data_IF_159539450787
#
_entry.id   IF_159539450787
#
_cell.length_a   1.000
_cell.length_b   1.000
_cell.length_c   1.000
_cell.angle_alpha   90.00
_cell.angle_beta   90.00
_cell.angle_gamma   90.00
#
_symmetry.space_group_name_H-M   'P 1'
#
loop_
_entity.id
_entity.type
_entity.pdbx_description
1 polymer ?
#
# COMPACT_ATOMS: atom_id res chain seq x y z
N UNK A 1 -15.66 -17.18 17.71
CA UNK A 1 -13.95 -17.15 18.54
C UNK A 1 -12.94 -16.07 17.79
N UNK A 2 -11.98 -17.09 16.90
CA UNK A 2 -11.33 -16.77 15.87
C UNK A 2 -11.60 -15.58 15.12
N UNK A 3 -12.98 -15.04 14.69
CA UNK A 3 -13.67 -14.29 14.38
C UNK A 3 -13.29 -12.75 14.80
N UNK A 4 -14.28 -13.18 16.15
CA UNK A 4 -14.08 -11.96 17.41
C UNK A 4 -12.59 -11.55 17.52
N UNK A 5 -12.31 -12.30 17.88
CA UNK A 5 -10.37 -11.99 18.48
C UNK A 5 -9.60 -11.01 17.15
N UNK A 6 -10.03 -11.72 15.87
CA UNK A 6 -9.38 -11.07 14.19
C UNK A 6 -10.20 -9.35 14.78
N UNK A 7 -11.40 -9.31 14.79
CA UNK A 7 -12.17 -8.24 14.64
C UNK A 7 -11.83 -7.55 16.17
N UNK A 8 -11.33 -7.90 16.78
CA UNK A 8 -10.59 -7.56 18.15
C UNK A 8 -9.18 -6.45 18.29
N UNK A 9 -9.06 -7.47 17.33
CA UNK A 9 -7.40 -6.90 16.70
C UNK A 9 -7.39 -5.66 15.79
N UNK A 10 -8.23 -6.18 14.92
CA UNK A 10 -8.85 -4.97 13.79
C UNK A 10 -9.33 -3.47 14.51
N UNK A 11 -10.12 -3.60 15.00
CA UNK A 11 -10.88 -2.69 15.79
C UNK A 11 -9.29 -1.78 16.85
N UNK A 12 -8.73 -2.56 17.37
CA UNK A 12 -7.68 -2.09 17.97
C UNK A 12 -6.94 -1.39 17.68
N UNK A 13 -6.82 -1.22 16.45
CA UNK A 13 -5.42 -0.62 15.43
C UNK A 13 -6.29 0.97 14.95
N UNK A 14 -7.95 0.85 15.05
CA UNK A 14 -8.02 2.53 15.04
C UNK A 14 -8.38 2.95 16.37
N UNK A 15 -7.90 2.86 16.88
CA UNK A 15 -8.02 3.44 18.31
C UNK A 15 -7.53 4.85 18.46
N UNK A 16 -6.14 5.13 17.68
CA UNK A 16 -5.35 6.13 17.82
C UNK A 16 -5.33 6.67 16.18
N UNK A 17 -5.62 7.71 16.18
CA UNK A 17 -5.25 8.22 14.80
C UNK A 17 -4.16 8.42 14.27
N UNK A 18 -3.66 7.89 12.93
CA UNK A 18 -2.36 7.63 12.23
C UNK A 18 -1.97 9.51 11.58
N UNK A 19 -0.78 9.52 12.24
CA UNK A 19 -0.14 10.83 11.90
C UNK A 19 0.10 10.69 10.35
N UNK A 20 -0.89 12.07 9.96
CA UNK A 20 -1.10 12.54 8.55
C UNK A 20 0.40 13.10 8.09
N UNK A 21 1.13 12.71 7.16
CA UNK A 21 2.30 13.72 6.41
C UNK A 21 2.15 14.83 5.22
N UNK A 22 1.45 14.05 4.36
CA UNK A 22 1.39 14.90 3.24
C UNK A 22 -0.29 13.83 2.90
N UNK A 23 -1.33 15.44 2.61
CA UNK A 23 -2.67 14.81 1.79
C UNK A 23 -2.76 15.65 1.21
N UNK A 24 -2.61 15.41 -0.57
CA UNK A 24 -2.55 16.36 -1.44
C UNK A 24 -3.21 15.60 -2.84
N UNK A 25 -4.11 16.71 -3.65
CA UNK A 25 -4.55 16.05 -4.82
C UNK A 25 -3.69 16.28 -5.89
N UNK A 26 -3.41 15.34 -6.17
CA UNK A 26 -2.69 15.03 -7.64
C UNK A 26 -3.76 15.36 -8.86
N UNK A 27 -4.63 14.98 -9.10
CA UNK A 27 -5.24 15.51 -10.11
C UNK A 27 -6.60 15.31 -9.49
N UNK A 28 -7.84 15.45 -10.27
CA UNK A 28 -9.29 15.90 -10.57
C UNK A 28 -10.06 14.51 -9.49
N UNK A 29 -9.09 13.21 -9.69
CA UNK A 29 -9.49 11.88 -9.49
C UNK A 29 -8.29 11.70 -8.49
N UNK A 30 -7.28 11.80 -8.34
CA UNK A 30 -6.51 11.00 -8.05
C UNK A 30 -6.04 12.01 -6.61
N UNK A 31 -5.66 11.72 -4.95
CA UNK A 31 -5.34 11.94 -3.98
C UNK A 31 -4.11 11.17 -3.43
N UNK A 32 -2.63 11.68 -3.23
CA UNK A 32 -1.77 11.11 -2.75
C UNK A 32 -2.11 11.21 -1.22
N UNK A 33 -1.70 10.36 -0.25
CA UNK A 33 -1.87 10.21 1.37
C UNK A 33 -0.10 9.98 2.08
N UNK A 34 0.27 10.13 2.31
CA UNK A 34 1.22 9.77 3.10
C UNK A 34 1.51 9.90 4.80
N UNK A 35 1.62 8.95 5.63
CA UNK A 35 1.27 8.42 6.30
C UNK A 35 2.70 7.89 7.63
N UNK A 36 2.62 8.49 8.43
CA UNK A 36 3.83 8.27 9.35
C UNK A 36 3.75 6.64 9.80
N UNK A 37 4.56 5.66 10.21
CA UNK A 37 4.45 4.74 10.83
C UNK A 37 5.63 4.46 11.76
N UNK A 38 5.82 3.43 12.44
CA UNK A 38 7.21 3.22 13.69
C UNK A 38 7.97 2.42 12.84
N UNK A 39 9.60 3.23 12.86
CA UNK A 39 10.49 2.59 12.29
C UNK A 39 11.34 1.49 13.53
N UNK A 40 10.23 0.58 14.58
CA UNK A 40 10.37 -0.54 15.09
C UNK A 40 9.58 -1.55 13.69
N UNK A 41 10.54 -2.84 14.52
CA UNK A 41 9.77 -3.57 14.02
C UNK A 41 7.90 -4.14 14.08
N UNK A 42 7.26 -3.30 14.76
CA UNK A 42 5.76 -3.19 14.85
C UNK A 42 5.28 -2.20 13.37
N UNK A 43 6.52 -1.22 12.88
CA UNK A 43 5.65 -0.67 11.73
C UNK A 43 6.28 -1.23 10.67
N UNK A 44 6.83 -2.19 10.41
CA UNK A 44 7.20 -2.80 9.49
C UNK A 44 6.47 -3.21 8.14
N UNK A 45 6.27 -2.67 6.97
CA UNK A 45 5.62 -3.28 6.15
C UNK A 45 6.21 -4.42 5.32
N UNK A 46 5.91 -5.03 4.50
CA UNK A 46 6.48 -5.54 2.90
C UNK A 46 5.67 -4.48 1.38
N UNK A 47 6.50 -4.86 0.34
CA UNK A 47 6.34 -4.36 -0.65
C UNK A 47 4.69 -5.87 -1.23
N UNK A 48 4.04 -4.97 -1.88
CA UNK A 48 2.68 -4.90 -2.01
C UNK A 48 1.85 -5.50 -1.24
N UNK A 49 1.36 -4.83 0.00
CA UNK A 49 0.70 -4.59 0.86
C UNK A 49 -0.09 -3.33 1.10
N UNK A 50 -1.46 -3.76 1.66
CA UNK A 50 -2.27 -2.71 1.70
C UNK A 50 -2.68 -2.83 3.19
N UNK A 51 -3.52 -1.33 3.34
CA UNK A 51 -3.70 -1.47 4.52
C UNK A 51 -5.53 -0.71 3.99
N UNK A 52 -6.45 -0.85 5.43
CA UNK A 52 -7.56 -0.05 5.88
C UNK A 52 -7.39 1.54 5.88
N UNK A 53 -7.94 2.26 5.43
CA UNK A 53 -8.31 3.41 6.17
C UNK A 53 -9.85 3.79 6.05
N UNK A 54 -9.61 4.73 7.43
CA UNK A 54 -11.00 5.69 7.84
C UNK A 54 -10.67 6.72 7.91
N UNK A 55 -11.72 7.83 7.36
CA UNK A 55 -11.18 9.13 7.36
C UNK A 55 -13.09 9.57 7.93
N UNK A 56 -12.81 9.49 9.49
CA UNK A 56 -14.07 10.31 10.30
C UNK A 56 -15.03 11.01 9.90
N UNK A 57 -14.34 11.75 8.65
CA UNK A 57 -15.03 13.09 8.51
C UNK A 57 -15.97 12.62 7.57
N UNK A 58 -15.37 11.84 6.71
CA UNK A 58 -16.11 11.71 5.41
C UNK A 58 -16.72 10.44 6.15
N UNK A 59 -16.66 8.98 6.95
CA UNK A 59 -17.71 8.11 7.46
C UNK A 59 -17.14 7.60 9.10
N UNK A 60 -17.15 7.37 9.66
CA UNK A 60 -16.88 6.76 10.60
C UNK A 60 -16.74 5.38 11.09
N UNK A 61 -17.41 4.71 10.06
CA UNK A 61 -18.05 2.79 10.03
C UNK A 61 -17.21 2.68 8.82
N UNK A 62 -16.83 2.98 7.72
CA UNK A 62 -16.53 2.91 6.35
C UNK A 62 -14.68 2.83 7.07
N UNK A 63 -14.46 1.71 6.25
CA UNK A 63 -12.97 1.50 6.02
C UNK A 63 -12.61 0.70 4.64
N UNK A 64 -11.60 1.26 4.31
CA UNK A 64 -11.76 0.91 2.51
C UNK A 64 -9.70 0.95 2.08
N UNK A 65 -9.90 -0.39 1.77
CA UNK A 65 -8.63 -1.22 1.26
C UNK A 65 -7.89 -0.29 0.61
N UNK A 66 -6.53 -0.12 0.54
CA UNK A 66 -5.49 0.75 -0.75
C UNK A 66 -4.28 0.28 -0.53
N UNK A 67 -3.71 -0.02 -1.39
CA UNK A 67 -2.00 -0.92 -1.65
C UNK A 67 -1.05 0.21 -1.38
N UNK A 68 -0.18 -0.32 -0.60
CA UNK A 68 0.88 0.84 -0.20
C UNK A 68 1.85 0.96 -1.65
N UNK A 69 1.81 2.27 -2.20
CA UNK A 69 2.58 2.08 -3.34
C UNK A 69 4.19 2.85 -2.89
N UNK A 70 4.54 2.84 -1.81
CA UNK A 70 6.07 3.25 -1.52
C UNK A 70 6.53 2.19 -1.24
N UNK A 71 8.22 2.04 -1.20
CA UNK A 71 8.85 1.09 -0.51
C UNK A 71 9.11 0.79 0.93
N UNK A 72 9.30 -0.37 1.90
CA UNK A 72 9.64 0.27 3.01
C UNK A 72 11.48 0.21 3.54
N UNK A 73 12.19 -0.01 2.23
CA UNK A 73 13.34 0.57 2.41
C UNK A 73 13.79 2.20 1.98
N UNK A 74 13.23 2.57 0.75
CA UNK A 74 13.19 3.95 0.92
C UNK A 74 12.60 4.79 1.81
N UNK A 75 11.26 4.78 2.55
CA UNK A 75 10.57 5.21 3.21
C UNK A 75 10.38 4.26 4.65
N UNK A 76 11.53 5.01 5.66
CA UNK A 76 11.92 4.06 7.33
C UNK A 76 10.70 4.29 8.15
N UNK A 77 10.25 5.80 7.78
CA UNK A 77 9.04 6.11 8.81
C UNK A 77 7.90 6.64 8.39
N UNK A 78 8.03 6.64 7.17
CA UNK A 78 6.30 6.76 6.05
C UNK A 78 6.34 5.13 5.45
N UNK A 79 4.83 5.37 4.96
CA UNK A 79 3.98 5.02 3.67
C UNK A 79 3.45 5.68 2.87
N UNK A 80 3.30 5.68 1.72
CA UNK A 80 2.36 6.35 0.91
C UNK A 80 1.21 5.40 0.11
N UNK A 81 0.39 6.18 -0.06
CA UNK A 81 -0.83 5.50 -0.64
C UNK A 81 -1.47 6.46 -1.69
N UNK A 82 -1.58 5.85 -3.11
CA UNK A 82 -2.58 6.75 -4.14
C UNK A 82 -4.01 5.87 -3.92
N UNK A 83 -4.63 6.97 -4.25
CA UNK A 83 -6.04 6.83 -4.04
C UNK A 83 -6.85 7.35 -5.27
N UNK A 84 -7.35 6.39 -6.25
CA UNK A 84 -8.55 7.19 -6.86
C UNK A 84 -10.04 7.21 -6.67
N UNK A 85 -10.81 8.31 -7.42
CA UNK A 85 -11.99 8.44 -7.02
C UNK A 85 -12.78 7.05 -8.13
N UNK A 86 -13.30 6.33 -7.29
CA UNK A 86 -13.92 5.19 -8.15
C UNK A 86 -15.05 5.03 -7.49
N UNK A 87 -16.17 5.57 -6.77
CA UNK A 87 -17.59 5.84 -5.99
C UNK A 87 -17.47 7.00 -4.49
N UNK A 88 -18.84 6.74 -4.33
CA UNK A 88 -18.97 7.73 -3.23
C UNK A 88 -17.97 8.49 -2.37
N UNK A 89 -17.62 7.62 -1.37
CA UNK A 89 -16.65 7.79 -0.35
C UNK A 89 -15.55 8.29 -0.90
N UNK A 90 -14.50 7.60 -2.12
CA UNK A 90 -13.52 8.45 -2.59
C UNK A 90 -13.81 9.18 -3.28
N UNK A 91 -14.64 9.59 -3.97
CA UNK A 91 -15.53 11.10 -4.61
C UNK A 91 -15.02 12.06 -3.16
N UNK A 92 -16.05 11.59 -2.02
CA UNK A 92 -15.88 12.69 -0.81
C UNK A 92 -14.84 13.09 -0.02
N UNK A 93 -13.47 12.02 -0.38
CA UNK A 93 -12.12 12.57 -0.05
C UNK A 93 -11.49 12.93 -0.91
N UNK A 94 -11.52 12.85 -2.36
CA UNK A 94 -11.43 14.28 -2.96
C UNK A 94 -11.55 15.83 -2.59
N UNK A 95 -12.71 15.88 -2.49
CA UNK A 95 -13.32 16.91 -2.20
C UNK A 95 -12.86 17.29 -0.64
N UNK A 96 -12.56 16.32 0.25
CA UNK A 96 -12.15 16.57 1.01
C UNK A 96 -10.66 17.57 1.35
N UNK A 97 -9.68 16.28 0.43
CA UNK A 97 -8.78 17.02 0.49
C UNK A 97 -8.47 18.63 -0.35
N UNK A 98 -9.19 19.10 -1.24
CA UNK A 98 -9.47 20.45 -1.82
C UNK A 98 -9.43 21.57 -0.43
N UNK A 99 -10.85 20.76 0.54
CA UNK A 99 -11.03 21.68 1.84
C UNK A 99 -10.16 21.72 2.30
N UNK A 100 -9.02 20.59 3.04
CA UNK A 100 -7.94 20.68 3.78
C UNK A 100 -6.70 21.55 3.51
N UNK A 101 -6.57 21.75 1.77
CA UNK A 101 -5.85 22.37 1.52
C UNK A 101 -6.13 23.61 1.22
N UNK A 102 -7.35 24.10 1.31
CA UNK A 102 -8.05 25.21 1.56
C UNK A 102 -7.90 25.92 2.55
N UNK A 103 -8.10 25.63 3.71
CA UNK A 103 -7.88 25.35 5.25
C UNK A 103 -6.19 25.65 6.36
N UNK A 104 -5.63 24.74 5.08
CA UNK A 104 -4.61 24.60 5.82
C UNK A 104 -4.01 23.50 6.63
N UNK A 105 -5.08 22.45 6.93
CA UNK A 105 -5.11 21.77 7.97
C UNK A 105 -4.71 20.00 7.37
N UNK A 106 -4.41 19.46 8.17
CA UNK A 106 -4.32 17.53 7.98
C UNK A 106 -5.49 16.93 8.20
N UNK A 107 -5.78 16.38 7.59
CA UNK A 107 -7.13 15.20 8.33
C UNK A 107 -6.70 14.51 9.03
N UNK A 108 -8.07 14.03 9.73
CA UNK A 108 -7.62 13.08 11.03
C UNK A 108 -8.18 11.75 10.09
N UNK A 109 -7.07 10.37 10.15
CA UNK A 109 -7.44 9.33 9.38
C UNK A 109 -7.16 8.41 11.02
N UNK A 110 -7.59 7.14 10.86
CA UNK A 110 -7.08 5.87 10.88
C UNK A 110 -7.07 4.35 10.16
N UNK A 111 -6.14 4.14 10.49
CA UNK A 111 -5.22 2.62 9.77
C UNK A 111 -5.31 1.70 10.67
N UNK A 112 -5.74 0.50 9.83
CA UNK A 112 -5.64 -0.68 9.93
C UNK A 112 -4.69 -1.13 8.85
N UNK A 113 -3.85 -2.30 9.46
CA UNK A 113 -2.55 -3.18 8.59
C UNK A 113 -1.83 -3.77 9.52
N UNK A 114 -0.65 -4.38 8.47
CA UNK A 114 -0.88 -4.63 7.30
C UNK A 114 -0.94 -6.02 6.74
N UNK A 115 -1.74 -5.64 5.68
CA UNK A 115 -2.86 -6.86 4.90
C UNK A 115 -2.13 -7.14 3.55
N UNK A 116 -2.39 -8.66 3.13
CA UNK A 116 -1.87 -8.64 1.78
C UNK A 116 -0.54 -9.75 1.89
N UNK A 117 -0.28 -10.63 0.62
CA UNK A 117 0.63 -11.10 0.60
C UNK A 117 1.85 -10.12 0.16
N UNK A 118 2.71 -10.80 0.26
CA UNK A 118 4.05 -9.84 -0.19
C UNK A 118 4.53 -10.19 -1.11
N UNK A 119 4.80 -8.97 -2.09
CA UNK A 119 5.58 -9.25 -3.44
C UNK A 119 6.85 -9.08 -3.84
N UNK A 120 7.66 -9.65 -2.83
CA UNK A 120 9.03 -9.86 -2.34
C UNK A 120 9.26 -11.10 -3.17
N UNK A 121 8.84 -11.50 -3.84
CA UNK A 121 9.18 -12.97 -4.77
C UNK A 121 9.73 -12.36 -5.91
N UNK A 122 9.45 -11.14 -6.41
CA UNK A 122 10.35 -10.41 -7.08
C UNK A 122 11.95 -10.85 -7.61
N UNK A 123 12.29 -11.15 -6.34
CA UNK A 123 13.68 -10.94 -6.09
C UNK A 123 14.19 -12.12 -6.60
N UNK A 124 13.31 -13.18 -6.87
CA UNK A 124 14.00 -14.49 -7.31
C UNK A 124 14.11 -14.76 -8.63
N UNK A 125 13.55 -14.05 -9.70
CA UNK A 125 13.66 -14.16 -10.87
C UNK A 125 14.62 -13.10 -11.45
N UNK A 126 15.29 -13.60 -12.27
CA UNK A 126 16.29 -13.01 -13.38
C UNK A 126 15.68 -11.72 -14.03
N UNK A 127 14.33 -12.08 -14.95
CA UNK A 127 13.56 -11.10 -15.29
C UNK A 127 12.00 -11.03 -14.90
N UNK A 128 11.95 -9.59 -14.53
CA UNK A 128 11.28 -9.36 -14.07
C UNK A 128 10.31 -8.50 -14.74
N UNK A 129 8.75 -8.33 -15.39
CA UNK A 129 8.03 -8.08 -16.16
C UNK A 129 6.60 -7.77 -15.16
N UNK A 130 6.65 -5.56 -14.66
CA UNK A 130 5.80 -5.29 -14.08
C UNK A 130 4.40 -4.96 -15.01
N UNK A 131 3.85 -5.05 -15.25
CA UNK A 131 2.67 -4.35 -15.94
C UNK A 131 1.21 -3.98 -15.14
N UNK A 132 1.26 -2.44 -15.28
CA UNK A 132 0.47 -1.98 -14.39
C UNK A 132 -0.44 -1.14 -15.25
N UNK A 133 -1.95 -1.07 -14.85
CA UNK A 133 -3.05 -0.29 -15.25
C UNK A 133 -3.43 0.73 -14.54
N UNK A 134 -3.68 1.84 -14.63
CA UNK A 134 -4.16 3.06 -14.01
C UNK A 134 -3.90 2.84 -12.52
N UNK A 135 -4.86 3.31 -11.81
CA UNK A 135 -4.39 3.22 -10.31
C UNK A 135 -4.44 1.55 -9.84
N UNK A 136 -4.35 0.92 -10.45
CA UNK A 136 -3.49 -0.23 -10.22
C UNK A 136 -2.13 -0.50 -10.15
N UNK A 137 -1.20 0.41 -10.59
CA UNK A 137 0.10 0.07 -10.35
C UNK A 137 0.96 0.20 -9.45
N UNK A 138 -0.11 1.21 -8.47
CA UNK A 138 0.64 1.22 -6.80
C UNK A 138 1.59 0.07 -5.88
N UNK A 139 1.33 -1.20 -6.66
CA UNK A 139 1.75 -2.29 -5.89
C UNK A 139 3.67 -2.44 -6.88
N UNK A 140 2.90 -2.30 -8.09
CA UNK A 140 4.38 -2.08 -8.77
C UNK A 140 5.47 -0.93 -8.82
N UNK A 141 4.91 -0.13 -8.33
CA UNK A 141 5.47 1.16 -7.78
C UNK A 141 6.66 0.86 -6.70
N UNK A 142 5.30 0.37 -5.59
CA UNK A 142 6.13 -0.33 -4.12
C UNK A 142 7.29 -1.29 -4.72
N UNK A 143 7.23 -2.03 -5.98
CA UNK A 143 8.08 -3.48 -6.02
C UNK A 143 9.22 -2.52 -7.05
N UNK A 144 9.55 -1.37 -7.79
CA UNK A 144 10.01 -0.64 -8.76
C UNK A 144 11.25 0.23 -7.70
N UNK A 145 10.58 0.80 -6.83
CA UNK A 145 10.55 1.59 -5.05
C UNK A 145 12.06 0.91 -4.75
N UNK A 146 11.64 -0.25 -4.40
CA UNK A 146 12.39 -1.49 -3.60
C UNK A 146 13.75 -2.02 -4.42
N UNK A 147 13.60 -2.06 -5.73
CA UNK A 147 14.31 -2.73 -6.84
C UNK A 147 15.06 -1.22 -6.71
N UNK A 148 14.94 -0.34 -6.61
CA UNK A 148 15.87 1.25 -7.19
C UNK A 148 16.84 1.42 -5.70
N UNK A 149 16.26 1.02 -4.84
CA UNK A 149 16.63 1.34 -3.48
C UNK A 149 17.61 0.07 -2.66
N UNK A 150 17.26 -1.05 -3.18
CA UNK A 150 18.33 -1.96 -3.36
C UNK A 150 19.82 -2.00 -4.45
N UNK A 151 19.93 -1.03 -5.44
CA UNK A 151 20.70 -0.91 -6.57
C UNK A 151 21.98 0.55 -5.44
N UNK A 152 20.56 1.66 -5.17
CA UNK A 152 21.16 2.54 -4.68
C UNK A 152 21.91 2.45 -2.96
N UNK A 153 21.72 0.77 -2.75
CA UNK A 153 22.60 0.11 -1.03
C UNK A 153 23.73 -0.08 -1.73
N UNK A 154 24.27 -0.50 -3.45
CA UNK A 154 25.14 -0.87 -3.35
C UNK A 154 25.02 -2.38 -4.20
N UNK A 155 23.49 -3.30 -3.60
CA UNK A 155 23.51 -3.95 -4.17
C UNK A 155 23.83 -4.92 -5.65
N UNK A 156 24.40 -5.63 -6.36
CA UNK A 156 24.33 -5.55 -7.49
C UNK A 156 22.73 -6.19 -8.42
N UNK A 157 22.43 -5.32 -9.77
CA UNK A 157 21.22 -5.61 -10.36
C UNK A 157 21.71 -7.04 -11.09
N UNK A 158 21.19 -7.78 -10.67
CA UNK A 158 20.72 -9.31 -11.35
C UNK A 158 19.84 -9.91 -11.52
N UNK A 159 19.11 -8.63 -11.91
CA UNK A 159 17.68 -8.97 -12.95
C UNK A 159 17.71 -7.73 -13.93
N UNK A 160 17.41 -8.45 -14.98
CA UNK A 160 16.33 -7.64 -16.25
C UNK A 160 14.62 -7.00 -15.78
N UNK A 161 14.58 -6.13 -15.64
CA UNK A 161 13.12 -5.04 -15.53
C UNK A 161 12.29 -4.53 -16.19
N UNK A 162 11.39 -5.29 -16.89
CA UNK A 162 10.73 -4.67 -17.34
C UNK A 162 9.68 -3.70 -17.17
N UNK A 163 9.20 -2.50 -17.52
CA UNK A 163 8.10 -1.98 -16.43
C UNK A 163 7.21 -1.19 -17.49
N UNK A 164 6.03 -2.15 -17.98
CA UNK A 164 4.73 -1.77 -18.97
C UNK A 164 3.75 -1.14 -18.20
N UNK A 165 3.49 0.52 -18.35
CA UNK A 165 2.73 0.89 -17.49
C UNK A 165 1.53 2.09 -18.32
N UNK A 166 0.75 2.05 -18.58
CA UNK A 166 -0.83 1.98 -19.10
C UNK A 166 -1.58 3.15 -18.44
N UNK A 167 -1.61 4.31 -18.67
CA UNK A 167 -2.27 5.15 -17.83
C UNK A 167 -3.44 6.38 -18.71
N UNK A 168 -3.91 7.18 -17.68
CA UNK A 168 -5.08 8.05 -18.26
C UNK A 168 -4.53 9.10 -17.52
N UNK A 169 -4.07 9.13 -16.24
CA UNK A 169 -3.95 10.42 -15.75
C UNK A 169 -2.41 10.78 -15.45
N UNK A 170 -1.64 11.98 -16.11
CA UNK A 170 -0.80 12.17 -16.25
C UNK A 170 -0.05 12.53 -14.73
N UNK A 171 -0.51 12.96 -13.73
CA UNK A 171 -0.15 13.08 -12.68
C UNK A 171 0.13 11.68 -11.87
N UNK A 172 0.00 10.81 -12.25
CA UNK A 172 0.84 9.35 -11.83
C UNK A 172 1.69 9.04 -12.28
N UNK A 173 2.20 9.71 -13.71
CA UNK A 173 3.66 9.79 -14.48
C UNK A 173 4.10 10.97 -13.91
N UNK A 174 3.80 12.05 -13.22
CA UNK A 174 4.31 12.85 -12.50
C UNK A 174 5.07 12.74 -11.29
N UNK A 175 3.86 11.34 -10.45
CA UNK A 175 4.55 11.30 -9.26
C UNK A 175 5.43 10.11 -9.68
N UNK A 176 5.92 9.20 -10.39
CA UNK A 176 6.86 8.54 -10.38
C UNK A 176 8.25 8.65 -11.11
N UNK A 177 7.85 10.41 -11.89
CA UNK A 177 8.99 10.91 -12.24
C UNK A 177 10.55 10.90 -11.70
N UNK A 178 10.21 11.03 -10.08
CA UNK A 178 11.69 11.32 -9.75
C UNK A 178 12.30 9.48 -9.30
N UNK A 179 11.39 9.05 -9.17
CA UNK A 179 11.66 7.18 -9.26
C UNK A 179 12.63 6.68 -10.94
N UNK A 180 11.80 7.29 -11.68
CA UNK A 180 12.08 6.83 -13.44
C UNK A 180 13.65 7.67 -13.95
N UNK A 181 13.66 8.61 -12.69
CA UNK A 181 15.10 9.52 -13.22
C UNK A 181 16.62 8.59 -12.34
N UNK A 182 16.21 7.90 -11.19
CA UNK A 182 17.00 7.47 -10.35
C UNK A 182 17.32 5.91 -11.50
N UNK A 183 16.13 5.58 -12.07
CA UNK A 183 16.78 4.32 -12.77
C UNK A 183 17.56 4.75 -14.12
N UNK A 184 16.96 6.29 -14.43
CA UNK A 184 17.94 6.58 -15.49
C UNK A 184 19.34 6.67 -15.19
N UNK A 185 19.88 7.51 -14.35
CA UNK A 185 20.96 7.46 -13.76
C UNK A 185 21.63 6.08 -12.98
N UNK A 186 20.96 5.20 -12.72
CA UNK A 186 21.41 4.02 -12.57
C UNK A 186 21.95 2.77 -13.48
N UNK A 187 20.96 3.11 -14.64
CA UNK A 187 21.19 2.21 -15.97
C UNK A 187 21.15 2.86 -17.16
N UNK A 188 22.19 3.99 -16.86
CA UNK A 188 22.20 4.82 -18.30
C UNK A 188 22.30 4.44 -20.08
N UNK A 189 22.62 3.24 -19.80
CA UNK A 189 22.85 2.41 -20.47
C UNK A 189 21.68 1.36 -20.94
N UNK A 190 20.38 1.12 -20.12
CA UNK A 190 19.57 0.90 -20.41
C UNK A 190 19.60 -1.23 -20.62
N UNK A 191 20.46 -1.10 -20.24
CA UNK A 191 20.94 -2.58 -19.96
C UNK A 191 20.00 -3.43 -19.50
N UNK A 192 19.27 -3.55 -17.89
CA UNK A 192 18.70 -3.85 -17.36
C UNK A 192 17.32 -3.37 -17.10
N UNK A 193 16.94 -1.90 -17.19
CA UNK A 193 15.51 -0.70 -17.41
C UNK A 193 15.39 -1.31 -18.15
N UNK A 194 13.85 -1.81 -18.84
CA UNK A 194 13.12 -1.27 -19.78
C UNK A 194 11.45 -0.98 -19.76
N UNK A 195 11.28 0.55 -20.07
CA UNK A 195 10.48 1.30 -19.78
C UNK A 195 9.40 1.36 -20.86
N UNK A 196 8.34 0.77 -20.61
CA UNK A 196 7.00 1.18 -21.51
C UNK A 196 5.93 2.40 -21.39
N UNK A 197 5.42 3.48 -21.59
CA UNK A 197 4.55 3.81 -21.25
C UNK A 197 3.55 3.68 -22.26
N UNK A 198 2.25 3.99 -21.77
CA UNK A 198 1.27 3.80 -22.73
C UNK A 198 0.16 5.21 -22.03
N UNK A 199 -0.35 5.84 -22.95
CA UNK A 199 -1.22 7.05 -22.40
C UNK A 199 -2.31 6.88 -23.30
N UNK A 200 -3.92 6.03 -22.74
CA UNK A 200 -4.42 5.90 -23.64
C UNK A 200 -6.02 6.72 -23.96
N UNK A 201 -5.57 7.79 -23.48
CA UNK A 201 -6.22 9.23 -23.77
C UNK A 201 -5.41 10.23 -24.19
N UNK A 202 -6.10 10.37 -25.43
CA UNK A 202 -5.08 11.88 -25.72
C UNK A 202 -5.63 13.18 -24.78
N UNK A 203 -4.42 13.68 -24.08
CA UNK A 203 -4.35 14.62 -23.44
C UNK A 203 -4.60 16.61 -24.36
N UNK A 204 -5.20 17.03 -23.44
CA UNK A 204 -5.67 18.60 -23.56
C UNK A 204 -4.29 18.69 -23.91
N UNK A 205 -4.13 20.34 -25.07
CA UNK A 205 -2.79 21.17 -24.82
C UNK A 205 -2.43 21.24 -23.17
N UNK A 206 -3.61 22.50 -22.62
CA UNK A 206 -4.21 22.74 -21.44
C UNK A 206 -3.40 21.77 -20.60
N UNK A 207 -3.46 20.53 -20.47
CA UNK A 207 -3.01 19.29 -19.62
C UNK A 207 -1.69 18.99 -20.32
N UNK A 208 -1.01 19.07 -20.89
CA UNK A 208 0.48 18.78 -21.41
C UNK A 208 1.16 19.93 -21.01
N UNK A 209 0.85 21.39 -20.95
CA UNK A 209 1.18 22.18 -20.84
C UNK A 209 1.58 23.16 -19.07
N UNK A 210 0.67 21.92 -18.38
CA UNK A 210 1.16 22.41 -16.68
C UNK A 210 2.44 21.87 -16.59
N UNK A 211 2.48 22.79 -15.35
CA UNK A 211 3.88 23.11 -15.03
C UNK A 211 4.05 21.58 -14.31
N UNK A 212 5.38 20.97 -14.20
CA UNK A 212 5.46 20.17 -12.80
C UNK A 212 5.57 20.59 -11.64
N UNK A 213 5.60 19.87 -10.47
CA UNK A 213 5.48 20.52 -8.98
C UNK A 213 6.97 19.78 -8.62
N UNK A 214 7.82 20.26 -9.29
CA UNK A 214 9.04 20.16 -8.45
C UNK A 214 8.86 19.89 -6.84
N UNK A 215 8.75 21.17 -6.30
CA UNK A 215 8.99 21.44 -4.71
C UNK A 215 7.85 20.41 -3.99
N UNK A 216 6.45 19.79 -4.20
CA UNK A 216 5.95 17.89 -3.93
C UNK A 216 6.66 17.62 -4.23
N UNK A 217 7.47 17.02 -5.58
CA UNK A 217 8.49 15.90 -5.73
C UNK A 217 9.65 15.89 -5.16
N UNK A 218 10.15 16.71 -4.57
CA UNK A 218 11.06 16.95 -3.62
C UNK A 218 11.39 16.57 -1.99
N UNK A 219 9.92 16.51 -1.76
CA UNK A 219 9.06 16.30 -0.51
C UNK A 219 8.81 17.17 0.37
N UNK A 220 8.79 18.68 -0.26
CA UNK A 220 8.05 19.55 0.38
C UNK A 220 6.28 19.50 0.29
N UNK A 221 5.78 19.12 1.60
CA UNK A 221 4.25 18.92 1.98
C UNK A 221 3.88 20.07 1.03
N UNK A 222 2.35 20.01 0.10
CA UNK A 222 1.94 21.18 -0.59
C UNK A 222 1.08 21.72 0.84
N UNK A 223 0.59 20.80 1.43
CA UNK A 223 0.14 21.87 2.55
C UNK A 223 0.98 22.14 3.67
N UNK A 224 1.29 23.53 3.85
CA UNK A 224 2.24 23.94 4.79
C UNK A 224 1.37 23.61 6.41
N UNK A 225 0.51 22.95 6.23
CA UNK A 225 -0.37 22.43 7.78
C UNK A 225 0.20 22.57 8.76
N UNK A 226 -0.44 23.77 9.51
CA UNK A 226 0.26 24.36 11.10
C UNK A 226 -0.36 23.42 12.41
N UNK A 227 -1.88 22.58 11.80
CA UNK A 227 -2.38 22.02 12.54
C UNK A 227 -2.94 20.93 11.88
N UNK A 228 -3.85 19.89 12.76
CA UNK A 228 -5.26 18.76 12.30
C UNK A 228 -6.01 19.42 12.67
N UNK A 229 -7.17 18.81 12.14
CA UNK A 229 -8.70 18.83 11.49
C UNK A 229 -9.03 17.94 13.02
N UNK A 230 -9.63 18.93 14.06
CA UNK A 230 -9.77 18.07 15.19
C UNK A 230 -11.39 17.87 15.26
N UNK A 231 -12.52 18.75 14.24
CA UNK A 231 -13.49 18.80 14.47
C UNK A 231 -13.89 16.95 14.62
N UNK A 232 -13.42 15.98 14.85
CA UNK A 232 -13.81 14.71 14.93
C UNK A 232 -13.30 14.25 16.23
N UNK A 233 -12.04 14.74 16.37
CA UNK A 233 -11.15 13.77 17.44
C UNK A 233 -10.17 14.82 18.67
N UNK A 234 -9.95 14.67 19.41
CA UNK A 234 -9.08 15.60 20.75
C UNK A 234 -7.88 14.71 20.58
N UNK A 235 -7.59 13.38 20.48
CA UNK A 235 -6.70 12.62 19.92
C UNK A 235 -5.42 12.79 19.00
N UNK A 236 -4.11 12.97 20.19
CA UNK A 236 -3.29 13.10 19.11
C UNK A 236 -2.83 12.07 18.26
N UNK A 237 -2.76 12.53 16.70
CA UNK A 237 -2.21 11.55 16.08
C UNK A 237 -0.60 10.98 16.49
N UNK A 238 -0.33 9.67 15.76
CA UNK A 238 0.85 9.25 16.36
C UNK A 238 1.37 8.03 15.15
N UNK A 239 2.32 7.97 14.76
CA UNK A 239 3.00 6.89 13.97
C UNK A 239 2.25 5.42 14.16
N UNK A 240 2.07 5.25 13.21
CA UNK A 240 1.15 3.70 12.92
C UNK A 240 1.74 2.40 13.43
N UNK A 241 1.52 1.55 14.26
CA UNK A 241 2.02 0.60 14.72
C UNK A 241 0.83 -0.87 14.86
N UNK A 242 1.15 -1.85 14.29
CA UNK A 242 0.49 -3.01 14.43
C UNK A 242 0.72 -3.70 16.24
N UNK A 243 -0.40 -4.00 16.42
CA UNK A 243 -0.25 -4.29 17.77
C UNK A 243 -0.11 -5.89 17.64
N UNK A 244 0.35 -6.74 18.66
CA UNK A 244 0.72 -7.74 18.60
C UNK A 244 1.49 -8.50 17.32
N UNK A 245 2.25 -7.90 16.87
CA UNK A 245 3.16 -8.56 15.24
C UNK A 245 3.99 -9.81 16.04
N UNK A 246 4.32 -9.76 17.39
CA UNK A 246 5.23 -11.00 17.45
C UNK A 246 4.19 -12.23 17.33
N UNK A 247 4.83 -13.07 16.79
CA UNK A 247 3.92 -14.76 16.30
C UNK A 247 3.95 -15.23 18.12
N UNK A 248 4.87 -15.28 19.22
CA UNK A 248 4.76 -15.73 20.36
C UNK A 248 3.80 -14.66 21.10
N UNK A 249 3.88 -13.04 20.95
CA UNK A 249 2.48 -12.67 21.67
C UNK A 249 1.33 -13.39 20.74
N UNK A 250 1.24 -13.21 19.60
CA UNK A 250 -0.15 -13.36 19.07
C UNK A 250 -0.89 -15.22 19.66
N UNK A 251 0.42 -16.06 19.78
CA UNK A 251 0.12 -17.10 20.38
C UNK A 251 -0.25 -17.35 21.94
N UNK A 252 0.67 -16.23 22.67
CA UNK A 252 0.37 -16.38 24.14
C UNK A 252 -1.20 -15.61 24.34
N UNK A 253 -1.24 -14.61 23.58
CA UNK A 253 -2.77 -13.42 23.56
C UNK A 253 -3.66 -15.11 23.34
N UNK A 254 -4.01 -15.44 22.08
CA UNK A 254 -4.83 -16.76 21.78
C UNK A 254 -4.95 -17.67 22.64
N UNK A 255 -4.28 -18.01 23.11
CA UNK A 255 -4.09 -19.19 24.31
C UNK A 255 -5.05 -18.96 25.69
N UNK A 256 -4.58 -17.48 25.78
CA UNK A 256 -4.67 -17.37 27.33
C UNK A 256 -6.37 -16.23 27.06
N UNK A 257 -6.76 -15.62 26.00
CA UNK A 257 -8.30 -15.71 25.07
C UNK A 257 -8.56 -16.53 25.40
N UNK A 258 -8.24 -18.16 24.88
CA UNK A 258 -8.99 -18.85 24.27
C UNK A 258 -9.35 -19.19 25.75
N UNK A 259 -8.63 -19.76 27.21
CA UNK A 259 -8.56 -20.33 27.78
C UNK A 259 -9.27 -19.90 28.88
N UNK A 260 -9.63 -18.38 28.93
CA UNK A 260 -10.30 -17.93 29.93
C UNK A 260 -11.53 -17.51 29.25
N UNK A 261 -11.70 -17.27 27.96
CA UNK A 261 -13.36 -17.16 27.39
C UNK A 261 -13.99 -18.73 27.73
N UNK A 262 -12.85 -20.27 27.41
CA UNK A 262 -13.89 -21.23 27.51
C UNK A 262 -14.37 -21.86 29.26
N UNK A 263 -13.40 -20.93 29.52
CA UNK A 263 -13.43 -21.23 31.69
C UNK A 263 -14.97 -20.84 31.63
N UNK A 264 -15.14 -19.17 31.14
CA UNK A 264 -16.26 -18.22 31.59
C UNK A 264 -17.20 -19.07 30.84
N UNK A 265 -17.08 -19.38 29.90
CA UNK A 265 -18.34 -19.93 28.82
C UNK A 265 -18.91 -21.37 29.99
N UNK A 266 -17.86 -22.36 30.42
CA UNK A 266 -18.29 -23.28 31.35
C UNK A 266 -19.15 -22.95 32.62
N UNK A 267 -18.31 -21.92 32.76
CA UNK A 267 -19.13 -21.13 34.29
C UNK A 267 -20.49 -20.85 33.99
N UNK A 268 -20.76 -20.39 33.29
CA UNK A 268 -21.85 -19.81 32.97
C UNK A 268 -22.90 -21.01 32.29
N UNK A 269 -22.72 -21.53 32.00
CA UNK A 269 -23.66 -22.71 30.99
C UNK A 269 -23.80 -23.62 32.37
N UNK A 270 -23.12 -24.23 33.45
CA UNK A 270 -22.70 -25.18 34.34
C UNK A 270 -22.76 -24.61 35.40
N UNK A 271 -22.06 -23.41 36.18
CA UNK A 271 -22.05 -23.02 37.51
C UNK A 271 -23.18 -21.73 38.08
N UNK A 272 -23.77 -20.98 36.78
CA UNK A 272 -24.53 -19.90 37.38
C UNK A 272 -25.04 -19.68 36.28
N UNK A 273 -26.05 -21.01 35.62
CA UNK A 273 -27.36 -21.23 34.43
C UNK A 273 -28.42 -19.50 34.70
N UNK A 274 -27.96 -18.66 33.57
CA UNK A 274 -28.38 -17.93 33.70
C UNK A 274 -30.31 -17.95 33.15
N UNK A 275 -31.00 -18.44 34.55
CA UNK A 275 -32.68 -19.28 34.19
C UNK A 275 -33.45 -18.21 33.74
N UNK A 276 -33.97 -17.74 32.50
CA UNK A 276 -34.92 -17.07 32.45
C UNK A 276 -36.28 -17.48 33.09
N UNK A 277 -37.22 -16.89 33.78
CA UNK A 277 -38.29 -17.84 34.83
C UNK A 277 -39.42 -18.23 34.03
N UNK A 278 -39.58 -17.59 32.37
CA UNK A 278 -40.19 -18.44 31.37
C UNK A 278 -39.17 -18.97 30.15
N UNK A 279 -39.59 -20.74 30.59
CA UNK A 279 -38.86 -21.63 29.50
C UNK A 279 -38.87 -20.82 27.36
N UNK A 280 -39.90 -20.26 27.18
CA UNK A 280 -39.92 -19.82 25.95
C UNK A 280 -38.73 -18.59 25.24
N UNK A 281 -38.00 -17.84 26.45
CA UNK A 281 -37.06 -17.39 26.20
C UNK A 281 -35.72 -17.78 26.26
N UNK A 282 -36.27 -19.18 25.93
CA UNK A 282 -34.48 -19.49 25.40
C UNK A 282 -33.62 -19.16 24.44
N UNK A 283 -34.00 -18.72 23.54
CA UNK A 283 -33.22 -17.89 21.95
C UNK A 283 -32.41 -16.44 22.93
N UNK A 284 -33.48 -15.87 23.80
CA UNK A 284 -32.90 -14.77 24.55
C UNK A 284 -31.35 -15.08 25.49
N UNK A 285 -31.58 -16.12 26.12
CA UNK A 285 -30.91 -16.74 27.35
C UNK A 285 -29.40 -16.69 26.14
N UNK A 286 -29.52 -17.85 25.27
CA UNK A 286 -28.51 -18.22 24.24
C UNK A 286 -27.92 -16.55 23.60
N UNK A 287 -28.72 -15.85 23.15
CA UNK A 287 -28.29 -14.54 22.44
C UNK A 287 -27.25 -13.91 23.93
N UNK A 288 -27.97 -13.46 24.91
CA UNK A 288 -26.98 -12.94 26.34
C UNK A 288 -26.10 -14.03 26.37
N UNK A 289 -25.87 -15.29 26.51
CA UNK A 289 -24.57 -16.40 26.83
C UNK A 289 -23.68 -16.05 25.68
N UNK A 290 -23.77 -16.09 24.53
CA UNK A 290 -23.23 -15.83 23.00
C UNK A 290 -22.24 -13.84 23.26
N UNK A 291 -23.29 -13.27 23.19
CA UNK A 291 -22.56 -11.82 23.69
C UNK A 291 -21.89 -11.72 24.50
N UNK A 292 -21.56 -12.46 26.09
CA UNK A 292 -20.94 -12.30 27.12
C UNK A 292 -19.82 -13.05 26.73
N UNK A 293 -19.74 -13.95 26.21
CA UNK A 293 -18.42 -14.39 25.99
C UNK A 293 -17.78 -13.97 24.48
N UNK A 294 -18.48 -13.30 23.73
CA UNK A 294 -17.76 -12.05 22.88
C UNK A 294 -16.75 -11.12 23.47
N UNK A 295 -17.78 -10.40 24.68
CA UNK A 295 -17.74 -9.15 25.37
C UNK A 295 -16.09 -9.61 25.92
N UNK A 296 -16.04 -10.70 26.82
CA UNK A 296 -15.09 -10.98 27.16
C UNK A 296 -13.84 -11.28 26.53
N UNK A 297 -14.15 -11.92 25.50
CA UNK A 297 -12.65 -12.48 24.27
C UNK A 297 -12.44 -11.00 23.77
N UNK A 298 -13.23 -10.07 23.44
CA UNK A 298 -13.06 -9.00 22.89
C UNK A 298 -12.23 -7.88 24.21
N UNK A 299 -12.47 -7.96 25.48
CA UNK A 299 -12.01 -7.62 26.87
C UNK A 299 -10.88 -7.62 26.77
N UNK A 300 -10.45 -8.93 26.87
CA UNK A 300 -9.43 -10.14 26.75
C UNK A 300 -8.14 -9.58 25.66
N UNK A 301 -8.47 -9.17 24.52
CA UNK A 301 -7.47 -9.09 23.40
C UNK A 301 -7.38 -7.05 24.01
N UNK A 302 -7.95 -6.34 24.54
CA UNK A 302 -7.84 -5.43 24.50
C UNK A 302 -6.94 -5.68 25.45
N UNK A 303 -7.03 -5.80 26.81
CA UNK A 303 -6.00 -5.97 27.81
C UNK A 303 -4.39 -6.24 27.43
N UNK A 304 -4.64 -7.15 26.82
CA UNK A 304 -3.45 -7.43 26.22
C UNK A 304 -2.54 -6.63 24.81
N UNK A 305 -3.51 -5.79 23.80
CA UNK A 305 -3.01 -4.88 22.91
C UNK A 305 -2.15 -3.46 23.99
N UNK A 306 -3.22 -2.96 24.94
CA UNK A 306 -2.79 -2.32 26.09
C UNK A 306 -1.69 -2.45 26.52
N UNK A 307 -1.43 -3.75 27.25
CA UNK A 307 0.01 -3.76 28.28
C UNK A 307 0.94 -3.82 27.05
N UNK A 308 0.98 -4.60 25.72
CA UNK A 308 2.10 -4.21 25.39
C UNK A 308 2.31 -2.67 24.35
N UNK A 309 1.72 -2.19 24.31
CA UNK A 309 1.39 -0.50 24.33
C UNK A 309 1.95 0.07 25.40
N UNK A 310 1.75 0.15 26.57
CA UNK A 310 2.52 0.37 27.89
C UNK A 310 3.74 -0.01 27.85
N UNK A 311 4.16 -1.40 27.64
CA UNK A 311 5.67 -2.16 27.91
C UNK A 311 6.66 -1.38 26.89
N UNK A 312 5.90 -1.06 26.01
CA UNK A 312 6.68 -0.57 24.55
C UNK A 312 6.73 1.01 25.13
N UNK A 313 6.12 1.55 24.93
CA UNK A 313 6.52 3.17 25.39
C UNK A 313 7.39 3.21 26.44
N UNK A 314 7.55 2.15 27.88
CA UNK A 314 8.42 2.65 29.09
C UNK A 314 9.43 1.96 27.97
N UNK A 315 9.55 1.55 27.02
CA UNK A 315 11.04 0.85 26.79
C UNK A 315 11.42 2.07 25.03
N UNK A 316 10.70 2.66 25.12
CA UNK A 316 11.11 3.32 23.87
C UNK A 316 11.77 4.93 24.17
N UNK A 317 11.73 5.11 25.61
CA UNK A 317 12.14 6.65 25.88
C UNK A 317 13.84 6.82 26.02
N UNK A 318 14.38 5.81 25.34
CA UNK A 318 16.25 5.60 25.13
C UNK A 318 16.66 5.80 23.86
N UNK A 319 15.66 5.88 22.68
CA UNK A 319 15.94 5.89 20.65
C UNK A 319 15.97 6.99 20.62
N UNK A 320 17.22 8.39 20.32
CA UNK A 320 16.83 9.61 19.91
C UNK A 320 16.24 9.59 18.46
N UNK A 321 15.97 11.04 18.30
CA UNK A 321 15.10 11.40 17.07
C UNK A 321 16.35 11.01 16.02
N UNK A 322 16.20 10.20 15.01
CA UNK A 322 16.67 10.08 13.43
C UNK A 322 16.11 11.23 12.80
N UNK A 323 16.66 12.16 12.49
CA UNK A 323 16.12 13.27 10.87
C UNK A 323 15.54 11.80 10.13
N UNK A 324 14.73 12.62 9.82
CA UNK A 324 14.03 12.23 8.15
C UNK A 324 14.48 12.14 7.38
N UNK A 325 14.97 10.60 6.63
CA UNK A 325 15.44 10.50 5.48
C UNK A 325 14.97 11.84 4.23
N UNK A 326 15.12 12.76 4.19
CA UNK A 326 14.89 13.88 3.34
C UNK A 326 15.42 13.04 1.97
N UNK A 327 14.32 13.25 1.36
CA UNK A 327 14.50 12.80 -0.23
C UNK A 327 15.42 13.72 -0.79
N UNK A 328 16.59 13.08 -1.51
CA UNK A 328 17.54 13.96 -2.29
C UNK A 328 17.27 15.10 -3.12
N UNK A 329 17.18 15.99 -3.11
CA UNK A 329 17.15 17.01 -4.09
C UNK A 329 17.36 16.53 -5.94
N UNK A 330 15.91 16.30 -6.31
CA UNK A 330 16.21 15.83 -7.27
C UNK A 330 15.87 17.14 -8.38
N UNK A 331 17.14 17.30 -9.22
CA UNK A 331 17.18 17.85 -10.43
C UNK A 331 16.57 17.63 -11.57
N UNK A 332 15.48 17.94 -12.00
CA UNK A 332 15.20 17.71 -13.45
C UNK A 332 15.06 19.16 -14.30
N UNK A 333 15.36 18.76 -15.90
CA UNK A 333 15.24 19.61 -16.95
C UNK A 333 14.29 19.76 -17.09
N UNK A 334 12.88 18.52 -17.18
CA UNK A 334 11.55 18.73 -17.65
C UNK A 334 11.31 19.74 -16.73
N UNK A 335 10.18 20.65 -17.44
CA UNK A 335 9.33 21.21 -16.82
C UNK A 335 8.30 21.12 -16.84
N UNK A 336 7.45 20.83 -17.80
CA UNK A 336 5.80 20.43 -18.16
C UNK A 336 5.36 19.24 -18.08
N UNK A 337 3.98 18.68 -18.32
CA UNK A 337 3.54 17.58 -18.54
C UNK A 337 3.94 16.95 -19.84
N UNK A 338 4.09 18.04 -20.63
CA UNK A 338 4.92 17.67 -22.03
C UNK A 338 5.88 17.15 -22.49
N UNK A 339 7.38 17.72 -21.28
CA UNK A 339 8.41 17.45 -21.64
C UNK A 339 8.54 15.84 -20.72
N UNK A 340 7.61 14.95 -19.81
CA UNK A 340 7.63 14.06 -19.13
C UNK A 340 7.43 13.18 -20.72
N UNK A 341 6.25 13.72 -21.33
CA UNK A 341 5.87 12.91 -22.49
C UNK A 341 6.35 12.22 -23.16
N UNK A 342 7.41 13.48 -23.35
CA UNK A 342 8.06 13.37 -24.52
C UNK A 342 9.88 12.53 -24.13
N UNK A 343 10.13 12.99 -22.58
CA UNK A 343 11.23 11.92 -21.99
C UNK A 343 11.18 11.01 -21.85
N UNK A 344 10.21 10.70 -21.71
CA UNK A 344 9.77 8.74 -21.33
C UNK A 344 9.04 8.28 -22.83
N UNK A 345 9.28 9.26 -23.69
CA UNK A 345 8.33 8.44 -25.55
C UNK A 345 7.11 7.53 -25.28
N UNK A 346 6.62 8.41 -24.52
CA UNK A 346 4.52 8.20 -23.92
C UNK A 346 3.93 7.45 -25.13
N UNK A 347 3.67 6.52 -25.73
CA UNK A 347 2.85 6.27 -26.67
C UNK A 347 1.38 6.71 -26.17
N UNK A 348 0.84 7.54 -26.86
CA UNK A 348 -0.32 8.80 -27.16
C UNK A 348 -1.37 8.06 -27.80
N UNK A 349 -2.71 8.17 -27.19
CA UNK A 349 -3.82 7.34 -28.10
C UNK A 349 -4.49 5.69 -28.26
N UNK A 350 -3.42 5.31 -27.97
CA UNK A 350 -3.68 3.51 -28.02
C UNK A 350 -3.10 2.69 -26.69
N UNK A 351 -3.73 1.69 -26.76
CA UNK A 351 -3.29 0.80 -25.98
C UNK A 351 -2.07 0.19 -26.09
N UNK A 352 -0.92 -0.36 -25.30
CA UNK A 352 -0.12 -1.39 -25.48
C UNK A 352 -0.25 -2.69 -26.63
N UNK A 353 0.45 -2.72 -27.31
CA UNK A 353 0.87 -3.80 -27.96
C UNK A 353 1.35 -5.01 -27.06
N UNK A 354 0.46 -5.49 -26.41
CA UNK A 354 1.00 -6.95 -25.75
C UNK A 354 1.74 -7.98 -26.31
N UNK A 355 1.02 -8.22 -27.41
CA UNK A 355 1.99 -9.49 -28.14
C UNK A 355 3.41 -8.66 -28.75
N UNK A 356 3.82 -8.01 -29.22
CA UNK A 356 4.93 -7.02 -29.37
C UNK A 356 6.29 -6.85 -27.38
N UNK A 357 5.11 -6.91 -26.70
CA UNK A 357 5.85 -6.12 -25.68
C UNK A 357 6.39 -7.33 -24.95
N UNK A 358 5.39 -8.61 -25.28
CA UNK A 358 5.73 -9.85 -24.54
C UNK A 358 6.85 -10.63 -25.10
N UNK A 359 6.67 -10.65 -26.07
CA UNK A 359 7.57 -10.82 -27.44
C UNK A 359 9.28 -10.28 -26.92
N UNK A 360 9.64 -9.05 -27.19
CA UNK A 360 9.95 -8.76 -26.21
C UNK A 360 10.80 -8.57 -25.00
N UNK A 361 10.05 -8.90 -24.54
CA UNK A 361 9.88 -9.28 -23.21
C UNK A 361 10.87 -10.75 -22.85
N UNK A 362 10.08 -11.80 -23.54
CA UNK A 362 10.90 -12.85 -23.81
C UNK A 362 12.63 -13.18 -24.84
N UNK A 363 12.42 -12.45 -25.43
CA UNK A 363 13.74 -12.37 -26.26
C UNK A 363 15.00 -11.37 -25.27
N UNK A 364 14.31 -11.06 -24.47
CA UNK A 364 15.38 -9.88 -23.99
C UNK A 364 15.66 -11.22 -22.43
N UNK A 365 14.55 -11.70 -21.60
CA UNK A 365 15.22 -12.74 -21.01
C UNK A 365 15.64 -13.88 -21.38
N UNK A 366 15.89 -14.49 -22.63
CA UNK A 366 16.63 -15.35 -23.41
C UNK A 366 18.18 -14.90 -23.35
N UNK A 367 18.31 -13.43 -23.65
CA UNK A 367 19.67 -13.08 -23.86
C UNK A 367 20.23 -12.84 -22.89
N UNK A 368 19.55 -12.37 -21.81
CA UNK A 368 19.94 -11.73 -20.31
C UNK A 368 20.55 -13.42 -19.95
N UNK A 369 19.67 -13.81 -19.79
CA UNK A 369 19.99 -15.33 -19.07
C UNK A 369 20.75 -16.40 -19.52
N UNK A 370 21.37 -16.06 -20.87
CA UNK A 370 22.91 -16.54 -21.50
C UNK A 370 23.84 -15.88 -21.31
N UNK A 371 23.62 -14.96 -20.74
CA UNK A 371 24.74 -13.98 -20.56
C UNK A 371 25.43 -13.94 -18.63
N UNK A 372 24.18 -14.19 -17.90
CA UNK A 372 24.30 -14.50 -16.47
C UNK A 372 23.58 -16.00 -15.92
N UNK A 373 23.84 -17.44 -16.36
CA UNK A 373 23.31 -18.34 -16.12
C UNK A 373 23.29 -18.83 -14.69
N UNK A 374 23.56 -18.37 -13.53
CA UNK A 374 23.46 -18.33 -12.21
C UNK A 374 22.54 -17.09 -11.61
N UNK A 375 21.65 -16.43 -13.01
CA UNK A 375 20.83 -15.26 -12.39
C UNK A 375 19.53 -16.42 -12.37
N UNK A 376 18.93 -16.53 -10.82
CA UNK A 376 17.66 -16.76 -10.84
C UNK A 376 16.85 -17.91 -11.60
N UNK A 377 15.56 -17.81 -11.27
CA UNK A 377 14.52 -18.40 -12.42
C UNK A 377 14.39 -18.90 -13.73
N UNK A 378 14.41 -19.95 -13.98
CA UNK A 378 14.57 -20.44 -15.65
C UNK A 378 13.14 -19.59 -16.43
N UNK A 379 12.48 -18.93 -15.95
CA UNK A 379 10.60 -18.63 -16.37
C UNK A 379 10.66 -16.63 -15.79
N UNK A 380 10.19 -15.96 -16.68
CA UNK A 380 10.36 -14.58 -16.15
C UNK A 380 8.68 -14.69 -15.41
N UNK A 381 9.13 -13.45 -14.53
CA UNK A 381 8.00 -13.43 -13.62
C UNK A 381 7.04 -12.14 -13.83
N UNK A 382 6.06 -12.40 -14.14
CA UNK A 382 5.15 -11.47 -14.38
C UNK A 382 3.93 -10.56 -13.51
N UNK A 383 4.39 -9.71 -12.81
CA UNK A 383 3.16 -8.83 -11.81
C UNK A 383 2.19 -7.97 -12.61
N UNK A 384 1.09 -8.31 -12.29
CA UNK A 384 0.31 -7.58 -13.68
C UNK A 384 -0.84 -7.09 -12.52
N UNK A 385 -1.22 -5.98 -12.06
CA UNK A 385 -2.24 -5.32 -11.77
C UNK A 385 -3.03 -3.95 -12.48
N UNK A 386 -4.38 -4.05 -11.96
CA UNK A 386 -5.06 -2.99 -13.16
C UNK A 386 -6.18 -3.42 -13.91
N UNK A 387 -6.35 -2.85 -15.35
CA UNK A 387 -7.78 -3.36 -15.45
C UNK A 387 -7.81 -4.61 -16.27
N UNK A 388 -9.09 -5.00 -16.41
CA UNK A 388 -9.17 -6.75 -16.68
C UNK A 388 -8.96 -6.95 -18.16
N UNK A 389 -9.38 -5.68 -18.89
CA UNK A 389 -8.72 -6.02 -20.34
C UNK A 389 -7.70 -5.79 -20.53
N UNK A 390 -6.21 -5.34 -19.70
CA UNK A 390 -5.20 -5.29 -19.88
C UNK A 390 -4.67 -6.52 -19.58
N UNK A 391 -5.22 -7.47 -18.42
CA UNK A 391 -5.00 -8.30 -17.68
C UNK A 391 -4.77 -9.56 -18.82
N UNK A 392 -5.63 -9.69 -19.17
CA UNK A 392 -6.60 -10.68 -20.75
C UNK A 392 -5.74 -10.50 -22.00
N UNK A 393 -5.25 -8.96 -22.40
CA UNK A 393 -4.53 -8.82 -23.18
C UNK A 393 -3.03 -9.19 -23.50
N UNK A 394 -2.51 -9.31 -22.00
CA UNK A 394 -1.31 -9.64 -21.45
C UNK A 394 -0.95 -11.27 -21.40
N UNK A 395 -1.92 -11.94 -20.99
CA UNK A 395 -2.00 -13.44 -20.73
C UNK A 395 -1.97 -13.88 -22.31
N UNK A 396 -3.26 -13.44 -22.85
CA UNK A 396 -3.35 -13.87 -24.77
C UNK A 396 -1.62 -13.64 -25.25
N UNK A 397 -1.54 -12.83 -25.04
CA UNK A 397 0.05 -12.78 -25.89
C UNK A 397 1.35 -13.74 -24.84
N UNK A 398 0.96 -13.74 -23.65
CA UNK A 398 2.00 -15.06 -22.81
C UNK A 398 1.77 -16.19 -23.67
N UNK A 399 0.01 -16.31 -23.92
CA UNK A 399 -0.37 -17.95 -24.46
C UNK A 399 0.10 -18.26 -25.62
N UNK A 400 0.10 -17.16 -26.33
CA UNK A 400 0.84 -17.08 -27.91
C UNK A 400 2.55 -17.55 -27.96
N UNK A 401 3.24 -17.42 -27.20
CA UNK A 401 4.42 -17.49 -26.77
C UNK A 401 4.94 -19.03 -26.44
N UNK A 402 4.03 -19.40 -24.91
CA UNK A 402 4.37 -20.53 -24.08
C UNK A 402 3.93 -19.95 -23.08
N UNK A 403 2.71 -20.46 -22.26
CA UNK A 403 3.29 -20.20 -21.30
C UNK A 403 3.81 -20.24 -19.75
N UNK A 404 4.80 -21.85 -20.08
CA UNK A 404 5.75 -22.69 -19.58
C UNK A 404 6.86 -21.80 -19.74
N UNK A 405 6.87 -20.53 -20.20
CA UNK A 405 8.41 -19.63 -20.27
C UNK A 405 7.84 -18.46 -18.98
N UNK A 406 6.59 -18.50 -18.71
CA UNK A 406 6.17 -17.04 -17.85
C UNK A 406 5.68 -17.81 -16.13
N UNK A 407 6.06 -16.99 -15.38
CA UNK A 407 4.82 -16.94 -14.01
C UNK A 407 4.50 -15.79 -13.77
N UNK A 408 3.08 -15.88 -13.61
CA UNK A 408 1.91 -14.98 -13.71
C UNK A 408 1.51 -14.84 -12.07
N UNK A 409 2.01 -13.74 -11.63
CA UNK A 409 1.49 -13.11 -10.35
C UNK A 409 0.13 -12.03 -10.73
N UNK A 410 -0.93 -12.38 -10.61
CA UNK A 410 -1.91 -11.64 -11.02
C UNK A 410 -2.52 -11.03 -9.38
N UNK A 411 -2.26 -9.68 -8.90
CA UNK A 411 -3.09 -8.96 -8.01
C UNK A 411 -4.72 -8.26 -8.07
N UNK A 412 -5.38 -9.77 -7.20
CA UNK A 412 -6.46 -9.15 -7.06
C UNK A 412 -6.92 -8.22 -6.11
N UNK A 413 -7.73 -6.70 -6.71
CA UNK A 413 -8.36 -6.17 -5.31
C UNK A 413 -9.61 -6.52 -5.50
N UNK A 414 -10.27 -7.14 -4.98
CA UNK A 414 -11.59 -7.17 -4.86
C UNK A 414 -12.09 -5.17 -4.61
N UNK A 415 -12.79 -4.50 -5.26
CA UNK A 415 -12.79 -3.14 -4.86
C UNK A 415 -14.15 -3.27 -4.30
#
# INVERSE_FOLDING_TARGET
MLYTVSRAISSSNGFTPVAVREFTTLSHDVVKVVLSRSTTRAGDFKVGQFVYLNVPTISKLQWHAFTIASSPRTSPDTLTILLKSLGDWTEDLVNYSEDCKKNKVLPTMYMDGYYGASLELYDEYSTVCLVGGGIGVTPLFSVLEDIVAKLQQGQPLHQKVFFVFTFRELSLLEEIHPLLMQVKELDPQQLHFSLHFNLTRAPTNDQLDQPIDHERLAGNPHVSATCYDTSVTSKIPKPFTEPLRSRTGKVAMYTVVFFFTFLFWILVRYGSKIQAENENLWPLQNFMEIALVILVAMLGVYTFTYAEDKMKTESAGYLGSLTPGGMQPYASDAHTLRDLVAEYIVEVGHRPNMKEIMRKVYIGHKHFVSTHPDAGNSTVGVFISGPETLKRATESAISDIGANHFDVHEEEFEL
#
